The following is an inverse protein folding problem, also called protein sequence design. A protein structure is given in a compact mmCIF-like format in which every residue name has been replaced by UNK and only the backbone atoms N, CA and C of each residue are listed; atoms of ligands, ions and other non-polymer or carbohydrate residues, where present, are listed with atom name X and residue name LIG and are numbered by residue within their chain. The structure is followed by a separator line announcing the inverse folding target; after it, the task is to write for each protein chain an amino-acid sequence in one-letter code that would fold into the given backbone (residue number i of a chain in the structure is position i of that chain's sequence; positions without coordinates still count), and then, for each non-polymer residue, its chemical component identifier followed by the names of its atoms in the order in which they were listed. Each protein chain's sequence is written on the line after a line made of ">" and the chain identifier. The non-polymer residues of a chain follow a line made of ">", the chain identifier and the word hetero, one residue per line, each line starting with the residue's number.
data_IF_624747417700
#
_entry.id   IF_624747417700
#
_cell.length_a   1.000
_cell.length_b   1.000
_cell.length_c   1.000
_cell.angle_alpha   90.00
_cell.angle_beta   90.00
_cell.angle_gamma   90.00
#
_symmetry.space_group_name_H-M   'P 1'
#
loop_
_entity.id
_entity.type
_entity.pdbx_description
1 polymer ?
#
# COMPACT_ATOMS: atom_id res chain seq x y z
N UNK A 1 -10.20 -4.55 8.56
CA UNK A 1 -9.37 -4.77 6.81
C UNK A 1 -8.78 -3.41 7.36
N UNK A 2 -7.35 -3.93 6.47
CA UNK A 2 -6.84 -2.16 6.16
C UNK A 2 -6.54 -2.56 4.37
N UNK A 3 -7.03 -1.32 3.85
CA UNK A 3 -7.27 -0.98 3.14
C UNK A 3 -7.06 0.42 2.85
N UNK A 4 -6.06 1.00 1.87
CA UNK A 4 -5.35 1.89 1.10
C UNK A 4 -6.10 2.67 0.00
N UNK A 5 -6.97 3.90 -0.27
CA UNK A 5 -7.83 4.03 -1.15
C UNK A 5 -7.74 5.92 -1.08
N UNK A 6 -6.57 5.80 -2.61
CA UNK A 6 -6.26 7.53 -2.90
C UNK A 6 -7.52 7.52 -4.02
N UNK A 7 -8.05 8.74 -3.85
CA UNK A 7 -8.94 9.83 -4.98
C UNK A 7 -9.79 8.58 -5.55
N UNK A 8 -10.63 8.05 -4.75
CA UNK A 8 -11.75 7.33 -5.06
C UNK A 8 -10.79 5.49 -5.58
N UNK A 9 -9.56 5.52 -5.76
CA UNK A 9 -9.16 4.21 -6.22
C UNK A 9 -8.46 3.42 -4.98
N UNK A 10 -8.86 2.11 -5.14
CA UNK A 10 -8.43 1.14 -4.24
C UNK A 10 -6.57 0.81 -4.90
N UNK A 11 -5.47 1.43 -4.13
CA UNK A 11 -4.68 1.14 -4.00
C UNK A 11 -3.66 -0.01 -3.82
N UNK A 12 -4.02 -0.80 -2.56
CA UNK A 12 -4.18 -1.49 -1.65
C UNK A 12 -5.53 -2.31 -0.76
N UNK A 13 -5.17 -3.76 -0.74
CA UNK A 13 -6.43 -4.04 0.21
C UNK A 13 -5.48 -5.21 1.08
N UNK A 14 -5.00 -5.37 2.00
CA UNK A 14 -4.54 -6.78 3.05
C UNK A 14 -5.67 -7.44 2.95
N UNK A 15 -6.58 -7.76 2.21
CA UNK A 15 -7.67 -8.81 2.04
C UNK A 15 -7.05 -9.39 1.00
N UNK A 16 -6.65 -9.00 0.09
CA UNK A 16 -5.77 -9.62 -0.85
C UNK A 16 -4.14 -10.09 -0.73
N UNK A 17 -3.54 -9.34 -0.09
CA UNK A 17 -2.20 -9.80 -0.20
C UNK A 17 -1.72 -10.41 1.12
N UNK A 18 -2.74 -10.59 2.15
CA UNK A 18 -2.49 -11.14 3.58
C UNK A 18 -0.85 -10.19 4.39
N UNK A 19 -0.95 -8.94 3.68
CA UNK A 19 -0.01 -8.36 5.15
C UNK A 19 -0.01 -7.23 4.95
N UNK A 20 0.69 -6.44 5.17
CA UNK A 20 0.70 -4.80 5.25
C UNK A 20 1.36 -4.42 3.84
N UNK A 21 1.11 -3.20 3.02
CA UNK A 21 1.87 -2.79 2.49
C UNK A 21 3.17 -2.07 2.94
N UNK A 22 4.01 -2.09 1.92
CA UNK A 22 5.47 -1.53 1.97
C UNK A 22 4.97 0.30 2.01
N UNK A 23 5.92 0.47 3.35
CA UNK A 23 5.89 1.62 3.50
C UNK A 23 6.53 3.07 2.56
N UNK A 24 7.63 2.91 2.33
CA UNK A 24 7.88 3.51 1.09
C UNK A 24 7.16 3.86 0.62
N UNK A 25 6.61 2.61 -0.22
CA UNK A 25 5.89 2.09 -1.68
C UNK A 25 4.39 3.31 -1.31
N UNK A 26 3.72 3.14 -0.04
CA UNK A 26 2.76 4.30 -0.36
C UNK A 26 2.89 5.48 -0.30
N UNK A 27 3.96 5.79 0.59
CA UNK A 27 4.76 7.76 0.70
C UNK A 27 4.95 7.87 -0.89
N UNK A 28 5.92 7.06 -1.62
CA UNK A 28 6.15 7.26 -2.91
C UNK A 28 4.65 7.71 -3.73
N UNK A 29 3.62 6.58 -3.50
CA UNK A 29 2.99 6.95 -4.58
C UNK A 29 1.37 8.02 -4.28
N UNK A 30 1.46 8.65 -2.37
CA UNK A 30 0.86 9.92 -2.15
C UNK A 30 1.65 10.61 -2.63
N UNK A 31 3.09 11.04 -2.37
CA UNK A 31 3.67 12.18 -2.87
C UNK A 31 3.23 12.16 -4.89
N UNK A 32 3.68 11.14 -5.64
CA UNK A 32 2.95 11.62 -7.16
C UNK A 32 1.43 11.87 -7.13
N UNK A 33 0.74 11.38 -6.63
CA UNK A 33 -0.47 11.68 -6.75
C UNK A 33 -0.75 13.59 -5.91
N UNK A 34 -0.20 13.37 -5.14
CA UNK A 34 -0.28 14.75 -4.51
C UNK A 34 0.55 16.12 -5.79
N UNK A 35 1.47 15.33 -6.69
CA UNK A 35 2.00 15.93 -7.53
C UNK A 35 0.98 16.26 -8.82
N UNK A 36 0.13 15.56 -8.84
CA UNK A 36 -1.23 15.42 -10.17
C UNK A 36 -1.05 14.24 -10.81
N UNK A 37 0.02 13.13 -10.61
CA UNK A 37 0.37 11.87 -10.91
C UNK A 37 -1.38 10.93 -10.70
N UNK A 38 -1.42 9.95 -11.61
CA UNK A 38 -2.59 8.88 -11.24
C UNK A 38 -1.90 8.03 -9.83
N UNK A 39 -2.71 7.84 -9.48
CA UNK A 39 -2.80 6.50 -8.29
C UNK A 39 -2.46 5.67 -8.70
N UNK A 40 -1.40 4.81 -8.46
CA UNK A 40 -0.84 3.56 -9.16
C UNK A 40 -0.78 2.28 -7.91
N UNK A 41 -0.95 1.08 -7.87
CA UNK A 41 -1.11 -0.14 -7.27
C UNK A 41 0.10 -0.11 -6.41
N UNK A 42 0.31 -0.70 -5.10
CA UNK A 42 1.09 -1.20 -4.72
C UNK A 42 1.83 -2.43 -4.55
N UNK A 43 2.61 -2.83 -4.88
CA UNK A 43 2.87 -4.16 -4.50
C UNK A 43 3.90 -4.96 -3.54
N UNK A 44 4.76 -4.08 -3.03
CA UNK A 44 5.42 -3.90 -1.91
C UNK A 44 5.11 -4.66 -0.91
N UNK A 45 5.49 -5.49 -0.07
CA UNK A 45 4.99 -6.00 1.52
C UNK A 45 5.49 -5.71 2.06
N UNK A 46 5.18 -5.54 3.76
CA UNK A 46 6.47 -5.62 5.05
C UNK A 46 6.22 -7.10 4.96
N UNK A 47 7.80 -7.52 4.76
CA UNK A 47 8.00 -9.27 5.35
C UNK A 47 7.10 -9.33 6.99
N UNK A 48 6.78 -10.59 6.80
CA UNK A 48 5.66 -10.85 7.81
C UNK A 48 6.75 -11.81 8.41
N UNK A 49 7.21 -10.69 9.08
CA UNK A 49 8.29 -11.78 10.29
C UNK A 49 7.48 -12.79 11.41
N UNK A 50 7.12 -13.28 11.27
CA UNK A 50 6.36 -14.41 11.98
C UNK A 50 7.18 -15.14 12.99
N UNK A 51 8.17 -14.23 13.86
CA UNK A 51 8.86 -15.20 15.17
C UNK A 51 7.85 -15.71 15.78
N UNK A 52 7.15 -16.99 15.91
CA UNK A 52 6.38 -17.41 17.00
C UNK A 52 8.03 -17.81 18.02
N UNK A 53 7.92 -17.11 19.03
CA UNK A 53 8.34 -17.42 20.43
C UNK A 53 7.51 -18.36 21.06
#
# INVERSE_FOLDING_TARGET
>A
SFEVVVNDKLIYSKLQTMALPDYEEVADVIHQVSNGAEPREIKGQQPVNCSIS
#
